data_IF_933797169255
#
_entry.id   IF_933797169255
#
_cell.length_a   1.000
_cell.length_b   1.000
_cell.length_c   1.000
_cell.angle_alpha   90.00
_cell.angle_beta   90.00
_cell.angle_gamma   90.00
#
_symmetry.space_group_name_H-M   'P 1'
#
loop_
_entity.id
_entity.type
_entity.pdbx_description
1 polymer ?
#
# COMPACT_ATOMS: atom_id res chain seq x y z
N UNK A 1 -20.94 -20.90 12.47
CA UNK A 1 -20.39 -19.34 11.80
C UNK A 1 -21.61 -18.44 11.44
N UNK A 2 -22.26 -19.01 11.07
CA UNK A 2 -23.42 -18.16 10.87
C UNK A 2 -24.19 -16.97 11.40
N UNK A 3 -23.12 -17.06 13.06
CA UNK A 3 -23.93 -15.71 13.80
C UNK A 3 -22.84 -15.22 14.08
N UNK A 4 -21.27 -15.18 13.53
CA UNK A 4 -20.18 -14.46 13.74
C UNK A 4 -20.79 -13.09 13.00
N UNK A 5 -20.46 -11.91 13.64
CA UNK A 5 -20.53 -10.50 13.02
C UNK A 5 -19.89 -10.14 12.20
N UNK A 6 -20.19 -10.08 10.37
CA UNK A 6 -18.79 -10.08 9.64
C UNK A 6 -18.58 -8.84 9.62
N UNK A 7 -19.86 -7.07 9.91
CA UNK A 7 -19.40 -6.09 10.41
C UNK A 7 -17.95 -6.09 11.26
N UNK A 8 -18.15 -6.90 12.32
CA UNK A 8 -16.99 -6.58 13.07
C UNK A 8 -16.04 -7.30 12.65
N UNK A 9 -16.11 -8.56 11.71
CA UNK A 9 -14.57 -8.99 11.56
C UNK A 9 -13.88 -8.12 9.57
N UNK A 10 -14.66 -7.19 9.74
CA UNK A 10 -14.57 -6.32 8.61
C UNK A 10 -13.72 -5.25 9.67
N UNK A 11 -14.39 -4.58 10.76
CA UNK A 11 -13.74 -3.99 11.42
C UNK A 11 -12.34 -4.27 11.51
N UNK A 12 -11.93 -5.53 12.08
CA UNK A 12 -10.96 -6.02 12.83
C UNK A 12 -9.88 -6.08 11.79
N UNK A 13 -10.38 -6.79 10.53
CA UNK A 13 -8.77 -6.68 9.24
C UNK A 13 -8.64 -5.24 8.64
N UNK A 14 -9.88 -4.45 8.50
CA UNK A 14 -9.12 -3.14 8.27
C UNK A 14 -8.68 -1.85 8.72
N UNK A 15 -9.29 -1.98 10.04
CA UNK A 15 -9.12 -0.87 10.67
C UNK A 15 -8.01 -1.00 11.85
N UNK A 16 -7.89 -2.41 12.38
CA UNK A 16 -7.67 -2.69 13.43
C UNK A 16 -6.21 -3.26 13.05
N UNK A 17 -6.00 -3.88 11.92
CA UNK A 17 -5.10 -4.64 11.21
C UNK A 17 -4.81 -5.96 11.96
N UNK A 18 -5.38 -6.49 12.67
CA UNK A 18 -5.40 -7.92 13.04
C UNK A 18 -5.12 -8.75 12.33
N UNK A 19 -4.05 -9.82 12.15
CA UNK A 19 -3.65 -11.20 11.45
C UNK A 19 -4.84 -11.88 11.56
N UNK A 20 -5.30 -12.81 10.58
CA UNK A 20 -6.32 -13.96 11.28
C UNK A 20 -6.09 -15.23 12.34
N UNK A 21 -4.47 -14.86 12.90
CA UNK A 21 -4.42 -15.80 13.74
C UNK A 21 -4.42 -14.43 15.32
N UNK A 22 -4.87 -13.72 15.27
CA UNK A 22 -5.40 -13.05 16.05
C UNK A 22 -6.43 -12.69 16.75
N UNK A 23 -7.25 -12.93 14.88
CA UNK A 23 -8.84 -13.21 15.39
C UNK A 23 -9.66 -14.44 15.53
N UNK A 24 -8.56 -14.99 15.03
CA UNK A 24 -9.14 -16.45 15.55
C UNK A 24 -8.81 -16.89 17.38
N UNK A 25 -7.58 -16.29 17.89
CA UNK A 25 -7.80 -16.17 19.52
C UNK A 25 -8.92 -15.40 20.08
N UNK A 26 -9.30 -14.10 19.40
CA UNK A 26 -10.45 -13.16 20.23
C UNK A 26 -11.98 -13.97 20.02
N UNK A 27 -11.98 -14.44 18.60
CA UNK A 27 -13.18 -15.60 18.10
C UNK A 27 -13.11 -16.17 19.81
N UNK A 28 -12.20 -17.38 19.66
CA UNK A 28 -12.10 -18.12 20.81
C UNK A 28 -12.12 -18.09 22.40
N UNK A 29 -11.81 -17.03 22.56
CA UNK A 29 -12.13 -16.48 24.06
C UNK A 29 -13.40 -15.61 24.36
N UNK A 30 -14.36 -15.31 23.32
CA UNK A 30 -15.59 -14.73 23.06
C UNK A 30 -16.73 -16.19 22.69
N UNK A 31 -16.22 -16.93 22.24
CA UNK A 31 -16.95 -18.12 21.90
C UNK A 31 -15.94 -19.49 22.16
N UNK A 32 -15.69 -19.87 23.49
CA UNK A 32 -14.90 -21.23 23.36
C UNK A 32 -15.59 -22.54 22.98
N UNK A 33 -16.82 -22.61 23.14
CA UNK A 33 -17.48 -23.90 22.41
C UNK A 33 -17.49 -24.39 21.07
N UNK A 34 -17.89 -22.91 20.02
CA UNK A 34 -17.73 -23.03 18.94
C UNK A 34 -16.58 -23.45 18.06
N UNK A 35 -17.37 -24.92 17.49
CA UNK A 35 -15.87 -25.70 16.61
C UNK A 35 -15.81 -24.40 15.01
N UNK A 36 -14.40 -25.09 14.60
CA UNK A 36 -14.60 -23.91 13.50
C UNK A 36 -14.20 -22.60 13.52
N UNK A 37 -13.81 -21.82 14.52
CA UNK A 37 -12.64 -20.73 14.80
C UNK A 37 -10.98 -20.80 14.64
N UNK A 38 -10.92 -21.91 13.84
CA UNK A 38 -9.07 -22.01 13.37
C UNK A 38 -9.15 -20.42 12.84
N UNK A 39 -7.26 -20.06 12.73
CA UNK A 39 -7.27 -19.57 11.66
C UNK A 39 -7.30 -19.35 10.37
N UNK A 40 -7.40 -21.29 9.86
CA UNK A 40 -7.90 -21.56 8.74
C UNK A 40 -9.05 -20.83 8.16
N UNK A 41 -10.05 -20.99 9.34
CA UNK A 41 -12.08 -20.96 8.87
C UNK A 41 -11.97 -19.39 9.10
N UNK A 42 -10.97 -18.27 9.89
CA UNK A 42 -10.98 -16.90 9.47
C UNK A 42 -10.71 -16.46 8.39
N UNK A 43 -9.47 -17.04 7.92
CA UNK A 43 -8.82 -17.04 6.47
C UNK A 43 -10.23 -17.68 5.76
N UNK A 44 -10.42 -18.34 5.30
CA UNK A 44 -11.63 -19.21 4.21
C UNK A 44 -13.05 -17.83 4.28
N UNK A 45 -13.42 -17.54 5.64
CA UNK A 45 -14.40 -16.38 5.61
C UNK A 45 -14.02 -15.22 5.16
N UNK A 46 -12.89 -14.48 5.33
CA UNK A 46 -12.69 -13.59 4.68
C UNK A 46 -12.09 -13.65 3.23
N UNK A 47 -11.40 -14.76 2.82
CA UNK A 47 -11.47 -14.93 1.36
C UNK A 47 -13.41 -15.10 0.67
N UNK A 48 -13.24 -15.65 1.00
CA UNK A 48 -15.15 -16.23 0.69
C UNK A 48 -15.74 -14.74 0.51
N UNK A 49 -15.63 -13.75 1.49
CA UNK A 49 -16.54 -12.61 1.55
C UNK A 49 -15.46 -11.49 0.58
N UNK A 50 -14.73 -11.70 0.55
CA UNK A 50 -13.57 -10.80 -0.06
C UNK A 50 -12.73 -9.61 0.99
N UNK A 51 -12.76 -9.72 2.41
CA UNK A 51 -12.76 -9.32 3.50
C UNK A 51 -11.33 -8.83 3.10
N UNK A 52 -10.14 -8.21 2.62
CA UNK A 52 -9.12 -7.65 3.29
C UNK A 52 -8.55 -6.18 3.11
N UNK A 53 -7.62 -6.30 3.85
CA UNK A 53 -7.10 -5.07 4.07
C UNK A 53 -6.33 -4.29 2.77
N UNK A 54 -5.96 -5.10 2.21
CA UNK A 54 -5.31 -4.89 0.98
C UNK A 54 -6.12 -5.17 -0.17
N UNK A 55 -6.38 -3.69 -1.29
CA UNK A 55 -7.44 -4.08 -2.10
C UNK A 55 -7.31 -5.01 -3.38
N UNK A 56 -6.88 -5.66 -3.79
CA UNK A 56 -6.39 -6.91 -4.33
C UNK A 56 -6.15 -6.26 -5.79
N UNK A 57 -6.13 -5.23 -6.14
CA UNK A 57 -6.38 -5.02 -7.45
C UNK A 57 -5.18 -5.89 -8.43
N UNK A 58 -5.32 -6.08 -9.47
CA UNK A 58 -4.72 -7.12 -10.27
C UNK A 58 -3.57 -6.22 -10.72
N UNK A 59 -2.64 -6.96 -11.85
CA UNK A 59 -1.35 -6.33 -12.01
C UNK A 59 -2.12 -4.60 -13.25
N UNK A 60 -2.69 -5.37 -14.10
CA UNK A 60 -3.28 -4.39 -15.14
C UNK A 60 -4.29 -3.33 -14.56
N UNK A 61 -5.17 -3.47 -13.65
CA UNK A 61 -6.02 -1.86 -12.87
C UNK A 61 -4.67 -1.56 -11.83
N UNK A 62 -4.18 -1.95 -11.40
CA UNK A 62 -2.70 -0.70 -10.56
C UNK A 62 -2.24 -0.46 -11.67
N UNK A 63 -2.13 -1.11 -12.91
CA UNK A 63 -1.20 0.04 -13.81
C UNK A 63 -1.76 1.47 -14.35
N UNK A 64 -3.40 1.00 -14.90
CA UNK A 64 -3.80 2.30 -15.25
C UNK A 64 -4.15 2.77 -14.16
N UNK A 65 -4.98 2.65 -12.53
CA UNK A 65 -4.51 3.64 -11.59
C UNK A 65 -3.76 4.47 -11.78
N UNK A 66 -2.79 4.05 -11.23
CA UNK A 66 -1.26 4.91 -10.95
C UNK A 66 -1.52 5.65 -12.31
N UNK A 67 -1.19 4.99 -13.63
CA UNK A 67 -1.35 6.19 -14.72
C UNK A 67 -2.48 7.38 -14.59
N UNK A 68 -3.39 7.15 -14.19
CA UNK A 68 -4.43 7.79 -13.85
C UNK A 68 -3.94 8.88 -12.45
N UNK A 69 -3.10 8.25 -12.04
CA UNK A 69 -2.92 9.22 -10.00
C UNK A 69 -1.81 10.05 -10.93
N UNK A 70 -0.76 9.47 -11.49
CA UNK A 70 0.35 10.43 -11.94
C UNK A 70 -0.11 11.53 -12.87
N UNK A 71 -0.92 11.37 -13.87
CA UNK A 71 -1.69 12.55 -14.92
C UNK A 71 -2.19 13.19 -14.06
N UNK A 72 -3.21 13.25 -12.71
CA UNK A 72 -3.74 13.68 -12.01
C UNK A 72 -2.84 14.89 -11.15
N UNK A 73 -1.78 14.26 -10.22
CA UNK A 73 -0.40 14.64 -9.48
C UNK A 73 0.91 15.33 -9.85
N UNK A 74 1.03 14.70 -11.37
CA UNK A 74 2.40 14.68 -11.62
C UNK A 74 3.28 14.02 -11.63
N UNK A 75 4.24 13.63 -12.72
CA UNK A 75 5.58 12.30 -12.30
C UNK A 75 6.01 12.47 -11.09
N UNK A 76 6.18 13.53 -10.62
CA UNK A 76 7.02 14.01 -9.49
C UNK A 76 6.38 13.83 -8.37
N UNK A 77 5.61 13.02 -8.10
CA UNK A 77 5.01 12.24 -7.14
C UNK A 77 5.35 10.95 -6.44
N UNK A 78 6.18 10.97 -5.11
CA UNK A 78 6.57 9.90 -4.71
C UNK A 78 5.79 8.73 -4.31
N UNK A 79 6.67 7.59 -4.30
CA UNK A 79 5.90 6.15 -3.78
C UNK A 79 5.41 6.14 -2.73
N UNK A 80 5.85 7.27 -1.79
CA UNK A 80 5.11 7.69 -0.36
C UNK A 80 4.05 8.52 -0.20
N UNK A 81 3.97 9.18 -1.04
CA UNK A 81 2.69 10.09 -1.56
C UNK A 81 1.97 9.80 -2.07
N UNK A 82 2.10 8.69 -3.34
CA UNK A 82 1.28 8.08 -4.60
C UNK A 82 0.51 6.93 -3.35
N UNK A 83 1.03 6.40 -2.60
CA UNK A 83 0.59 5.39 -1.47
C UNK A 83 -0.25 6.07 -0.68
N UNK A 84 -0.06 7.33 -0.42
CA UNK A 84 -0.91 8.07 0.72
C UNK A 84 -1.96 8.47 -0.44
N UNK A 85 -1.92 9.08 -1.73
CA UNK A 85 -3.06 9.61 -2.60
C UNK A 85 -4.02 8.19 -2.78
N UNK A 86 -3.62 6.91 -2.80
CA UNK A 86 -4.11 5.45 -2.93
C UNK A 86 -5.24 5.27 -1.62
N UNK A 87 -4.45 5.66 -0.87
CA UNK A 87 -5.23 5.60 0.77
C UNK A 87 -6.07 6.41 0.58
N UNK A 88 -5.69 7.68 0.31
CA UNK A 88 -7.03 8.44 0.65
C UNK A 88 -8.16 8.51 -0.53
N UNK A 89 -8.35 7.86 -1.54
CA UNK A 89 -9.07 7.17 -2.68
C UNK A 89 -9.86 5.31 -1.97
N UNK A 90 -8.93 5.02 -0.88
CA UNK A 90 -10.08 3.79 -0.30
C UNK A 90 -8.96 2.94 -0.96
N UNK A 91 -7.88 2.88 -1.99
CA UNK A 91 -7.18 2.22 -2.36
C UNK A 91 -5.84 1.78 -1.47
N UNK A 92 -5.67 0.64 -0.55
CA UNK A 92 -4.53 0.40 -0.08
C UNK A 92 -3.71 -0.74 -0.56
N UNK A 93 -2.26 -0.62 -1.03
CA UNK A 93 -1.64 -1.62 -1.98
C UNK A 93 -0.19 -1.15 -1.32
N UNK A 94 0.43 -2.27 -1.23
CA UNK A 94 2.19 -2.34 -0.94
C UNK A 94 2.73 -1.55 -1.85
N UNK A 95 3.63 -0.77 -1.67
CA UNK A 95 4.77 -0.10 -2.07
C UNK A 95 5.21 -0.56 -3.37
N UNK A 96 5.89 -1.53 -2.76
CA UNK A 96 6.70 -3.09 -3.53
C UNK A 96 5.59 -3.48 -4.78
N UNK A 97 4.24 -3.33 -5.24
CA UNK A 97 3.81 -3.53 -6.01
C UNK A 97 3.84 -2.22 -7.26
N UNK A 98 3.60 -0.79 -6.07
CA UNK A 98 3.79 0.07 -6.90
C UNK A 98 5.31 0.44 -8.14
N UNK A 99 5.89 0.50 -7.08
CA UNK A 99 7.55 0.01 -7.49
C UNK A 99 7.87 -0.83 -8.70
N UNK A 100 7.53 -2.16 -8.75
CA UNK A 100 8.02 -3.05 -9.38
C UNK A 100 7.15 -2.44 -10.75
N UNK A 101 5.67 -1.88 -11.22
CA UNK A 101 4.97 -1.89 -12.21
C UNK A 101 5.62 -0.47 -12.67
N UNK A 102 5.33 0.18 -11.83
CA UNK A 102 6.18 1.54 -12.54
C UNK A 102 7.55 2.33 -12.52
N UNK A 103 8.38 1.34 -12.21
CA UNK A 103 9.53 2.22 -11.58
C UNK A 103 9.92 2.95 -9.89
N UNK A 104 10.95 2.93 -9.85
CA UNK A 104 11.33 4.31 -8.99
C UNK A 104 11.34 5.52 -9.62
N UNK A 105 10.81 6.61 -9.10
CA UNK A 105 10.57 7.80 -9.77
C UNK A 105 11.43 8.41 -10.64
N UNK A 106 10.64 8.80 -11.85
CA UNK A 106 11.11 9.64 -12.87
C UNK A 106 12.18 11.11 -12.24
N UNK A 107 11.59 11.60 -11.12
CA UNK A 107 12.64 12.85 -10.18
C UNK A 107 12.22 12.76 -9.06
N UNK A 108 13.32 13.04 -8.18
CA UNK A 108 12.65 12.93 -6.76
C UNK A 108 13.06 15.05 -6.75
N UNK A 109 12.15 15.39 -5.87
CA UNK A 109 12.18 16.77 -5.47
C UNK A 109 12.30 16.73 -3.93
N UNK A 110 13.51 17.54 -3.69
CA UNK A 110 14.00 17.74 -2.55
C UNK A 110 14.74 19.11 -1.46
N UNK A 111 14.75 19.16 -0.51
CA UNK A 111 14.91 20.59 0.35
C UNK A 111 16.10 20.10 1.35
N UNK A 112 16.60 20.97 1.40
CA UNK A 112 17.99 21.20 1.88
C UNK A 112 18.12 20.55 3.34
N UNK A 113 17.97 19.71 3.66
CA UNK A 113 18.44 18.76 5.52
C UNK A 113 19.61 17.36 4.73
N UNK A 114 19.81 16.72 5.89
CA UNK A 114 20.91 16.01 6.07
C UNK A 114 20.19 14.44 5.13
N UNK A 115 18.82 14.01 5.23
CA UNK A 115 18.92 13.03 4.34
C UNK A 115 18.30 13.15 3.37
N UNK A 116 18.85 14.22 2.71
CA UNK A 116 19.02 14.30 1.34
C UNK A 116 19.87 13.25 0.27
N UNK A 117 21.51 12.99 1.16
CA UNK A 117 22.48 12.56 1.22
C UNK A 117 21.93 11.09 0.66
N UNK A 118 21.48 10.23 1.82
CA UNK A 118 20.96 8.88 1.38
C UNK A 118 20.08 9.10 0.57
N UNK A 119 19.06 9.65 0.30
CA UNK A 119 18.16 9.73 -0.80
C UNK A 119 18.37 9.81 -2.29
N UNK A 120 19.69 10.85 -2.42
CA UNK A 120 20.42 10.53 -3.89
C UNK A 120 21.01 9.81 -4.08
N UNK A 121 21.73 9.08 -2.94
CA UNK A 121 22.73 7.76 -3.24
C UNK A 121 21.46 6.89 -4.08
N UNK A 122 20.49 6.62 -2.82
CA UNK A 122 19.72 5.61 -3.39
C UNK A 122 19.22 5.60 -4.70
N UNK A 123 19.13 6.63 -5.31
CA UNK A 123 18.37 7.29 -6.52
C UNK A 123 19.54 6.92 -7.52
N UNK A 124 20.91 6.92 -7.32
CA UNK A 124 21.89 6.90 -8.36
C UNK A 124 21.79 5.43 -8.50
N UNK A 125 21.70 4.80 -7.36
CA UNK A 125 22.36 3.18 -7.53
C UNK A 125 21.18 2.25 -8.08
N UNK A 126 19.48 3.17 -7.77
CA UNK A 126 18.71 2.79 -8.59
C UNK A 126 18.28 3.15 -10.24
N UNK A 127 19.15 4.44 -10.61
CA UNK A 127 18.49 5.15 -11.28
C UNK A 127 18.56 4.44 -13.14
N UNK A 128 19.53 3.17 -13.21
CA UNK A 128 19.34 1.82 -14.03
C UNK A 128 17.41 1.48 -14.49
N UNK A 129 17.27 1.91 -13.24
CA UNK A 129 15.72 1.25 -13.12
C UNK A 129 14.53 2.55 -13.58
N UNK A 130 15.17 3.11 -13.70
CA UNK A 130 14.29 4.61 -14.24
C UNK A 130 13.38 4.59 -15.33
N UNK A 131 12.38 4.89 -15.96
CA UNK A 131 11.49 4.34 -17.54
C UNK A 131 11.88 5.49 -18.39
N UNK A 132 12.24 7.25 -17.69
CA UNK A 132 12.45 8.52 -18.33
C UNK A 132 13.79 8.71 -18.12
N UNK A 133 14.84 8.65 -18.72
CA UNK A 133 15.88 9.54 -18.81
C UNK A 133 15.86 10.62 -19.08
N UNK A 134 15.03 11.11 -19.55
CA UNK A 134 15.04 12.48 -20.35
C UNK A 134 14.77 13.78 -19.23
N UNK A 135 14.79 13.28 -18.11
CA UNK A 135 14.70 14.29 -16.81
C UNK A 135 15.47 13.83 -16.12
N UNK A 136 16.11 15.22 -15.06
CA UNK A 136 16.87 14.93 -14.56
C UNK A 136 16.35 13.96 -12.67
N UNK A 137 16.97 12.85 -12.28
CA UNK A 137 16.62 12.37 -11.43
C UNK A 137 16.32 12.53 -9.80
N UNK A 138 17.05 13.99 -10.01
CA UNK A 138 16.33 14.66 -8.45
C UNK A 138 16.50 16.49 -8.95
N UNK A 139 15.27 16.95 -8.38
CA UNK A 139 15.17 18.37 -8.83
C UNK A 139 15.67 19.18 -7.37
N UNK A 140 16.74 19.92 -6.95
CA UNK A 140 16.37 21.01 -5.51
C UNK A 140 15.42 22.05 -5.91
N UNK A 141 14.34 22.29 -4.97
CA UNK A 141 13.38 22.84 -4.66
C UNK A 141 14.60 24.32 -4.17
N UNK A 142 14.57 25.49 -4.37
CA UNK A 142 15.11 26.76 -3.40
C UNK A 142 13.91 27.00 -2.45
N UNK A 143 13.80 27.03 -1.21
CA UNK A 143 12.57 27.30 0.11
C UNK A 143 12.59 28.93 -0.91
N UNK A 144 10.97 29.43 0.09
CA UNK A 144 11.02 30.52 -1.11
C UNK A 144 11.25 31.57 0.51
N UNK A 145 11.92 32.45 -0.26
CA UNK A 145 12.30 33.38 0.59
C UNK A 145 11.08 34.29 0.89
#
# INVERSE_FOLDING_TARGET
>A
MEAIDEEWIRRQVMVERKTHHEISEILKCHLPFNRGLSERSVRRFCENRGIHYRSGLDRRALASTTREAVQKVGPTWGCKMLKGYFRAQGVNICSKRIVLLHGVWDQVRVDMGAEFYLTLFVQDILSQHRRNTFRAPYVQTNSKQ
#
